data_IF_626649072727
#
_entry.id   IF_626649072727
#
_cell.length_a   1.000
_cell.length_b   1.000
_cell.length_c   1.000
_cell.angle_alpha   90.00
_cell.angle_beta   90.00
_cell.angle_gamma   90.00
#
_symmetry.space_group_name_H-M   'P 1'
#
loop_
_entity.id
_entity.type
_entity.pdbx_description
1 polymer ?
#
# COMPACT_ATOMS: atom_id res chain seq x y z
N UNK A 1 -14.99 30.69 -1.84
CA UNK A 1 -13.88 29.98 -2.41
C UNK A 1 -14.57 28.32 -1.54
N UNK A 2 -14.08 27.31 -2.48
CA UNK A 2 -14.57 25.80 -1.64
C UNK A 2 -13.67 25.02 -1.42
N UNK A 3 -14.14 25.44 0.18
CA UNK A 3 -12.82 24.88 1.33
C UNK A 3 -12.05 23.36 0.74
N UNK A 4 -13.35 22.86 0.64
CA UNK A 4 -13.20 21.32 0.42
C UNK A 4 -12.31 20.88 -0.90
N UNK A 5 -12.40 21.60 -1.74
CA UNK A 5 -11.93 21.63 -3.15
C UNK A 5 -10.50 21.66 -3.38
N UNK A 6 -10.05 22.82 -2.37
CA UNK A 6 -8.10 23.26 -1.85
C UNK A 6 -7.87 22.19 -1.03
N UNK A 7 -8.33 21.72 0.25
CA UNK A 7 -7.95 20.72 1.30
C UNK A 7 -8.29 19.15 0.90
N UNK A 8 -8.91 18.75 -0.10
CA UNK A 8 -8.74 17.10 -0.19
C UNK A 8 -7.35 17.02 -0.58
N UNK A 9 -7.50 17.23 -2.16
CA UNK A 9 -5.82 16.94 -2.99
C UNK A 9 -4.78 16.91 -1.60
N UNK A 10 -4.64 18.06 -0.14
CA UNK A 10 -3.43 17.72 0.32
C UNK A 10 -3.64 16.83 1.65
N UNK A 11 -4.77 16.60 1.74
CA UNK A 11 -5.48 15.81 2.58
C UNK A 11 -4.97 14.49 2.43
N UNK A 12 -5.26 13.82 1.07
CA UNK A 12 -4.77 12.91 0.24
C UNK A 12 -3.86 12.40 0.20
N UNK A 13 -2.86 13.47 -0.38
CA UNK A 13 -1.52 13.57 -0.57
C UNK A 13 -0.33 12.97 1.12
N UNK A 14 -0.96 13.67 1.82
CA UNK A 14 -0.26 13.70 3.13
C UNK A 14 -0.50 12.17 3.56
N UNK A 15 -1.87 11.75 3.47
CA UNK A 15 -2.26 10.64 4.24
C UNK A 15 -1.84 9.47 3.71
N UNK A 16 -1.26 9.48 1.83
CA UNK A 16 -1.29 8.62 1.15
C UNK A 16 0.45 8.48 1.33
N UNK A 17 1.17 9.89 1.62
CA UNK A 17 2.80 9.81 1.54
C UNK A 17 2.91 8.91 3.14
N UNK A 18 2.18 8.76 4.52
CA UNK A 18 2.40 8.31 5.97
C UNK A 18 1.08 7.59 5.58
N UNK A 19 1.07 6.97 4.27
CA UNK A 19 0.20 5.73 4.17
C UNK A 19 0.46 4.33 4.91
N UNK A 20 1.65 4.34 4.69
CA UNK A 20 2.91 2.75 5.50
C UNK A 20 3.55 3.57 6.61
N UNK A 21 2.62 3.86 7.62
CA UNK A 21 3.30 4.32 8.81
C UNK A 21 2.08 4.11 9.97
N UNK A 22 2.69 3.97 11.73
CA UNK A 22 2.00 4.08 12.79
C UNK A 22 1.48 5.08 12.78
N UNK A 23 1.16 6.07 12.12
CA UNK A 23 0.53 7.24 11.96
C UNK A 23 -0.96 7.11 12.44
N UNK A 24 -1.97 6.14 11.89
CA UNK A 24 -2.95 6.28 12.36
C UNK A 24 -3.15 4.97 13.93
N UNK A 25 -2.12 3.99 13.74
CA UNK A 25 -1.79 3.15 15.30
C UNK A 25 -1.78 4.27 16.59
N UNK A 26 -1.03 4.99 16.32
CA UNK A 26 -0.39 6.44 17.38
C UNK A 26 -1.70 7.26 17.47
N UNK A 27 -2.68 7.35 16.63
CA UNK A 27 -3.38 8.44 16.32
C UNK A 27 -3.53 10.16 15.97
N UNK A 28 -1.85 9.80 14.83
CA UNK A 28 -1.64 10.97 14.35
C UNK A 28 -2.90 11.92 13.66
N UNK A 29 -3.37 10.55 13.02
CA UNK A 29 -4.53 10.87 11.68
C UNK A 29 -5.82 11.51 12.37
N UNK A 30 -6.07 10.85 13.40
CA UNK A 30 -7.18 11.49 14.33
C UNK A 30 -6.89 12.66 14.84
N UNK A 31 -5.56 13.08 15.05
CA UNK A 31 -5.03 14.34 15.78
C UNK A 31 -5.08 15.53 14.59
N UNK A 32 -4.99 15.18 13.58
CA UNK A 32 -5.00 15.28 12.05
C UNK A 32 -6.28 16.59 11.58
N UNK A 33 -7.32 15.11 11.52
CA UNK A 33 -8.95 15.46 11.43
C UNK A 33 -9.39 16.43 12.94
N UNK A 34 -9.00 16.22 13.91
CA UNK A 34 -9.57 17.04 14.82
C UNK A 34 -8.91 18.07 14.85
N UNK A 35 -7.74 18.71 14.25
CA UNK A 35 -7.27 19.93 13.96
C UNK A 35 -7.72 20.52 13.08
N UNK A 36 -8.09 19.96 11.58
CA UNK A 36 -8.68 20.29 10.51
C UNK A 36 -10.70 20.74 11.07
N UNK A 37 -11.23 19.77 11.64
CA UNK A 37 -12.15 20.07 12.24
C UNK A 37 -12.40 21.31 12.97
N UNK A 38 -11.44 21.62 13.68
CA UNK A 38 -11.31 22.90 14.92
C UNK A 38 -10.96 23.95 14.01
N UNK A 39 -10.57 23.94 12.42
CA UNK A 39 -10.31 25.34 12.07
C UNK A 39 -11.38 25.40 11.40
N UNK A 40 -12.06 24.26 10.20
CA UNK A 40 -13.22 24.66 9.82
C UNK A 40 -14.44 25.03 10.96
N UNK A 41 -14.61 24.43 11.99
CA UNK A 41 -15.42 24.93 12.83
C UNK A 41 -15.31 26.89 12.79
N UNK A 42 -14.28 27.11 13.74
CA UNK A 42 -13.73 28.25 13.44
C UNK A 42 -14.43 29.07 12.03
N UNK A 43 -13.72 28.61 10.76
CA UNK A 43 -14.26 29.24 10.19
C UNK A 43 -16.26 29.45 9.76
N UNK A 44 -16.75 28.18 9.56
CA UNK A 44 -17.76 28.19 9.70
C UNK A 44 -18.50 29.18 10.58
N UNK A 45 -18.10 29.48 11.69
CA UNK A 45 -18.56 30.43 12.71
C UNK A 45 -18.27 31.70 11.68
N UNK A 46 -17.41 32.08 11.62
CA UNK A 46 -16.90 33.31 11.26
C UNK A 46 -18.23 33.65 9.86
N UNK A 47 -18.58 32.86 9.12
CA UNK A 47 -19.18 32.88 7.57
C UNK A 47 -20.70 32.61 8.38
N UNK A 48 -21.08 32.37 9.40
CA UNK A 48 -22.66 31.87 10.11
C UNK A 48 -23.06 32.77 10.94
N UNK A 49 -22.24 33.59 11.68
CA UNK A 49 -22.14 34.05 12.75
C UNK A 49 -22.33 33.76 14.11
N UNK A 50 -22.59 32.29 13.76
CA UNK A 50 -23.08 31.41 15.13
C UNK A 50 -22.52 30.41 14.77
N UNK A 51 -22.24 29.27 15.74
CA UNK A 51 -21.45 28.31 15.65
C UNK A 51 -22.46 27.03 15.29
N UNK A 52 -23.60 27.07 15.76
CA UNK A 52 -24.72 26.23 15.61
C UNK A 52 -25.25 25.95 14.20
N UNK A 53 -25.58 27.51 13.70
CA UNK A 53 -25.90 27.98 12.19
C UNK A 53 -24.83 26.96 11.19
N UNK A 54 -23.65 27.38 11.55
CA UNK A 54 -22.34 27.12 11.13
C UNK A 54 -22.10 25.19 11.05
N UNK A 55 -22.64 24.72 12.23
CA UNK A 55 -22.65 23.10 11.84
C UNK A 55 -23.66 22.51 11.14
N UNK A 56 -25.13 23.33 11.38
CA UNK A 56 -26.24 23.18 10.54
C UNK A 56 -25.94 23.39 8.97
N UNK A 57 -25.37 24.23 8.97
CA UNK A 57 -25.15 25.06 7.36
C UNK A 57 -24.06 23.64 6.60
N UNK A 58 -22.89 23.03 7.27
CA UNK A 58 -21.97 22.59 6.71
C UNK A 58 -21.78 21.23 7.20
N UNK A 59 -22.12 21.02 8.30
CA UNK A 59 -21.88 19.57 8.84
C UNK A 59 -23.01 18.10 8.31
N UNK A 60 -22.97 17.43 7.85
CA UNK A 60 -24.54 16.95 7.61
C UNK A 60 -23.83 15.11 8.04
N UNK A 61 -25.03 14.45 8.25
CA UNK A 61 -25.25 12.89 8.04
C UNK A 61 -24.77 12.29 7.06
N UNK A 62 -24.03 11.35 6.43
CA UNK A 62 -23.61 10.55 5.28
C UNK A 62 -24.08 9.51 5.87
N UNK A 63 -24.36 8.40 5.53
CA UNK A 63 -24.75 6.59 5.46
C UNK A 63 -24.34 7.23 7.37
N UNK A 64 -23.59 6.47 7.98
CA UNK A 64 -23.27 6.29 9.89
C UNK A 64 -22.41 7.16 10.13
N UNK A 65 -21.69 8.22 9.35
CA UNK A 65 -20.94 9.27 9.80
C UNK A 65 -21.82 10.76 9.83
N UNK A 66 -22.12 11.13 11.09
CA UNK A 66 -23.13 12.07 11.41
C UNK A 66 -22.34 13.65 11.41
N UNK A 67 -20.72 13.33 10.90
CA UNK A 67 -20.24 14.68 10.90
C UNK A 67 -19.17 15.15 9.86
N UNK A 68 -19.52 15.12 8.67
CA UNK A 68 -19.25 15.03 7.24
C UNK A 68 -19.30 16.78 6.89
N UNK A 69 -18.06 17.16 7.15
CA UNK A 69 -18.48 18.51 6.25
C UNK A 69 -18.18 18.46 4.69
N UNK A 70 -19.56 19.25 4.31
CA UNK A 70 -19.89 19.43 2.76
C UNK A 70 -19.87 21.04 2.62
N UNK A 71 -19.36 21.61 1.62
CA UNK A 71 -19.40 22.67 0.77
C UNK A 71 -20.70 23.87 0.27
N UNK A 72 -21.56 22.22 -0.48
CA UNK A 72 -22.34 22.77 -1.08
C UNK A 72 -23.47 21.65 -1.26
N UNK A 73 -24.88 21.68 -0.42
CA UNK A 73 -25.53 20.70 -0.35
C UNK A 73 -26.22 20.20 -1.88
N UNK A 74 -26.66 20.95 -2.46
CA UNK A 74 -27.63 20.32 -3.55
C UNK A 74 -27.29 20.57 -5.13
N UNK A 75 -25.67 19.91 -5.22
CA UNK A 75 -25.30 20.15 -6.73
C UNK A 75 -24.39 19.52 -6.25
N UNK A 76 -24.05 18.41 -6.10
CA UNK A 76 -23.01 17.64 -6.23
C UNK A 76 -21.81 18.24 -4.72
N UNK A 77 -22.19 18.61 -4.14
CA UNK A 77 -21.89 18.25 -2.31
C UNK A 77 -20.09 17.38 -2.51
N UNK A 78 -19.12 18.50 -2.35
CA UNK A 78 -17.86 17.71 -2.02
C UNK A 78 -17.82 17.38 -0.50
N UNK A 79 -17.84 16.40 -0.45
CA UNK A 79 -17.41 15.82 0.85
C UNK A 79 -15.73 16.11 1.38
N UNK A 80 -15.86 16.89 2.49
CA UNK A 80 -13.95 16.66 2.86
C UNK A 80 -13.30 15.17 2.91
N UNK A 81 -12.41 15.37 2.50
CA UNK A 81 -12.19 13.85 3.07
C UNK A 81 -11.39 13.26 4.32
N UNK A 82 -11.50 12.39 5.30
CA UNK A 82 -10.91 12.49 6.19
C UNK A 82 -9.25 11.87 6.58
N UNK A 83 -8.27 11.94 7.17
CA UNK A 83 -7.26 11.37 6.88
C UNK A 83 -6.89 10.21 7.34
N UNK A 84 -8.19 9.58 8.82
CA UNK A 84 -7.98 8.47 9.17
C UNK A 84 -8.53 7.17 7.69
N UNK A 85 -9.63 7.81 7.36
CA UNK A 85 -9.99 6.90 5.88
C UNK A 85 -8.55 6.65 4.91
N UNK A 86 -7.65 6.86 5.06
CA UNK A 86 -6.50 6.52 4.18
C UNK A 86 -5.72 5.29 4.70
N UNK A 87 -5.73 5.73 6.30
CA UNK A 87 -4.39 4.60 6.71
C UNK A 87 -4.45 3.36 6.71
N UNK A 88 -3.18 2.92 6.66
CA UNK A 88 -2.92 1.98 6.59
C UNK A 88 -1.76 1.21 7.45
N UNK A 89 -1.98 0.35 8.26
CA UNK A 89 -0.94 0.13 9.73
C UNK A 89 -0.18 -0.55 9.21
N UNK A 90 0.96 -0.12 9.72
CA UNK A 90 1.97 -0.61 9.55
C UNK A 90 2.39 -2.01 10.10
N UNK A 91 1.85 -2.65 10.85
CA UNK A 91 1.47 -4.18 11.44
C UNK A 91 1.63 -5.52 9.79
N UNK A 92 1.18 -4.31 9.10
CA UNK A 92 1.60 -5.80 7.77
C UNK A 92 3.31 -6.40 7.81
N UNK A 93 4.11 -4.94 8.59
CA UNK A 93 5.82 -5.10 7.95
C UNK A 93 5.43 -6.05 9.06
N UNK A 94 6.35 -7.79 8.61
CA UNK A 94 6.54 -9.07 9.57
C UNK A 94 8.06 -8.44 9.72
N UNK A 95 8.28 -8.39 10.88
CA UNK A 95 9.57 -7.61 11.57
C UNK A 95 10.32 -8.99 11.53
N UNK A 96 11.44 -9.10 11.43
CA UNK A 96 12.76 -9.92 11.54
C UNK A 96 12.64 -10.80 12.70
N UNK A 97 12.42 -11.84 12.37
CA UNK A 97 13.06 -12.73 14.21
C UNK A 97 14.13 -12.10 14.87
N UNK A 98 13.77 -11.87 16.06
CA UNK A 98 15.21 -11.27 16.91
C UNK A 98 16.43 -11.99 16.83
N UNK A 99 16.25 -13.83 16.79
CA UNK A 99 17.44 -14.53 16.50
C UNK A 99 18.21 -14.64 15.35
N UNK A 100 17.30 -13.73 14.06
CA UNK A 100 18.16 -13.60 12.49
C UNK A 100 18.71 -13.13 12.08
N UNK A 101 20.08 -13.52 11.13
CA UNK A 101 20.85 -12.59 10.94
C UNK A 101 20.77 -12.81 9.71
N UNK A 102 21.05 -11.76 8.13
CA UNK A 102 21.19 -12.22 6.77
C UNK A 102 22.49 -13.22 6.78
N UNK A 103 23.53 -13.44 7.54
CA UNK A 103 24.36 -14.51 7.71
C UNK A 103 24.19 -14.91 8.82
N UNK A 104 23.35 -15.66 9.21
CA UNK A 104 23.29 -16.90 9.99
C UNK A 104 22.96 -18.31 9.05
N UNK A 105 23.18 -18.18 8.10
CA UNK A 105 23.00 -19.50 6.84
C UNK A 105 21.41 -19.51 6.56
N UNK A 106 20.43 -19.35 7.40
CA UNK A 106 19.04 -19.83 7.26
C UNK A 106 18.80 -18.89 5.83
N UNK A 107 19.08 -19.90 4.98
CA UNK A 107 18.68 -19.24 3.78
C UNK A 107 17.33 -19.22 3.43
N UNK A 108 16.29 -20.14 4.05
CA UNK A 108 15.19 -20.89 3.72
C UNK A 108 14.08 -19.90 3.93
N UNK A 109 14.46 -18.77 5.34
CA UNK A 109 13.74 -18.01 6.38
C UNK A 109 13.82 -16.77 5.42
N UNK A 110 15.11 -16.56 4.58
CA UNK A 110 15.56 -15.36 3.95
C UNK A 110 15.11 -15.38 2.78
N UNK A 111 15.07 -16.55 1.84
CA UNK A 111 14.40 -16.34 0.50
C UNK A 111 12.97 -16.45 0.63
N UNK A 112 12.42 -17.19 1.74
CA UNK A 112 10.60 -17.30 2.18
C UNK A 112 10.46 -15.79 2.06
N UNK A 113 10.74 -14.81 3.24
CA UNK A 113 10.84 -13.38 3.69
C UNK A 113 10.83 -12.47 2.09
N UNK A 114 11.97 -12.82 1.19
CA UNK A 114 11.59 -12.44 0.43
C UNK A 114 10.64 -12.21 -0.83
N UNK A 115 9.57 -13.09 -1.00
CA UNK A 115 8.06 -13.30 -1.66
C UNK A 115 7.53 -11.82 -0.74
N UNK A 116 7.45 -11.45 0.36
CA UNK A 116 6.66 -10.59 1.31
C UNK A 116 7.61 -9.07 0.87
N UNK A 117 8.99 -8.92 0.37
CA UNK A 117 9.19 -7.62 0.02
C UNK A 117 8.14 -6.52 -0.36
N UNK A 118 8.32 -5.46 -0.55
CA UNK A 118 7.31 -4.40 -1.17
C UNK A 118 7.80 -4.10 -2.02
N UNK A 119 9.19 -4.05 -2.84
CA UNK A 119 9.50 -3.55 -4.40
C UNK A 119 9.43 -5.22 -5.38
N UNK A 120 9.37 -6.14 -4.49
CA UNK A 120 8.94 -7.37 -5.44
C UNK A 120 7.43 -7.43 -6.17
N UNK A 121 7.56 -7.47 -8.19
CA UNK A 121 6.24 -7.36 -8.29
C UNK A 121 5.56 -8.78 -8.24
N UNK A 122 4.55 -8.51 -8.00
CA UNK A 122 2.86 -9.62 -7.83
C UNK A 122 3.50 -11.05 -8.56
N UNK A 123 3.76 -10.68 -9.50
CA UNK A 123 3.77 -12.14 -10.36
C UNK A 123 5.11 -12.87 -9.55
N UNK A 124 6.59 -12.35 -9.45
CA UNK A 124 7.55 -12.60 -9.24
C UNK A 124 7.49 -13.32 -7.70
N UNK A 125 6.72 -12.27 -6.40
CA UNK A 125 5.87 -12.52 -5.58
C UNK A 125 5.10 -14.44 -5.45
N UNK A 126 4.46 -14.27 -6.26
CA UNK A 126 3.54 -15.49 -6.51
C UNK A 126 4.86 -17.20 -6.80
N UNK A 127 5.51 -16.51 -7.95
CA UNK A 127 6.38 -17.63 -8.26
C UNK A 127 7.52 -18.02 -7.24
N UNK A 128 7.72 -16.96 -6.38
CA UNK A 128 8.71 -17.17 -5.21
C UNK A 128 8.31 -18.58 -4.04
N UNK A 129 6.82 -18.06 -3.71
CA UNK A 129 6.05 -18.56 -2.96
C UNK A 129 5.42 -20.45 -3.95
N UNK A 130 5.42 -20.33 -4.87
CA UNK A 130 4.78 -21.56 -5.32
C UNK A 130 6.86 -22.24 -5.14
N UNK A 131 7.26 -21.92 -5.62
CA UNK A 131 9.09 -22.68 -5.55
C UNK A 131 9.57 -23.21 -3.94
N UNK A 132 8.94 -22.50 -3.53
CA UNK A 132 9.22 -22.35 -1.51
C UNK A 132 11.15 -21.99 -2.22
N UNK A 133 11.03 -20.35 -2.50
CA UNK A 133 12.11 -19.95 -2.60
C UNK A 133 13.35 -20.61 -2.97
N UNK A 134 12.74 -21.38 -3.96
CA UNK A 134 14.04 -22.06 -4.79
C UNK A 134 14.15 -21.47 -6.26
N UNK A 135 15.03 -21.57 -7.01
CA UNK A 135 15.28 -21.89 -8.48
C UNK A 135 15.09 -22.83 -8.99
N UNK A 136 14.25 -23.12 -9.98
CA UNK A 136 14.44 -24.30 -10.56
C UNK A 136 15.78 -24.47 -11.83
N UNK A 137 16.64 -23.76 -11.83
CA UNK A 137 17.29 -23.63 -12.56
C UNK A 137 18.83 -24.84 -12.09
N UNK A 138 19.54 -24.08 -11.03
CA UNK A 138 20.66 -24.47 -9.97
C UNK A 138 19.48 -25.09 -8.47
N UNK A 139 18.58 -25.06 -8.44
CA UNK A 139 18.14 -25.32 -7.06
C UNK A 139 18.32 -24.89 -5.90
N UNK A 140 19.19 -23.88 -5.94
CA UNK A 140 19.62 -22.95 -4.95
C UNK A 140 18.37 -22.15 -4.44
N UNK A 141 18.36 -21.25 -2.99
CA UNK A 141 17.36 -20.53 -2.53
C UNK A 141 18.06 -18.96 -3.25
N UNK A 142 16.85 -18.43 -3.40
CA UNK A 142 17.07 -16.88 -3.69
C UNK A 142 17.15 -16.12 -2.73
N UNK A 143 17.91 -15.33 -2.91
CA UNK A 143 18.67 -14.04 -1.67
C UNK A 143 18.44 -13.00 -2.13
N UNK A 144 18.52 -12.03 -1.05
CA UNK A 144 18.85 -10.66 -1.33
C UNK A 144 19.69 -10.36 -1.90
N UNK A 145 19.52 -9.56 -3.05
CA UNK A 145 20.76 -8.95 -3.78
C UNK A 145 20.78 -9.91 -5.08
N UNK A 146 19.97 -11.04 -4.70
CA UNK A 146 20.09 -11.76 -6.16
C UNK A 146 18.85 -11.52 -7.82
N UNK A 147 19.40 -11.00 -9.04
CA UNK A 147 18.74 -10.80 -9.92
C UNK A 147 17.99 -11.89 -10.26
N UNK A 148 16.49 -11.61 -9.97
CA UNK A 148 15.21 -12.48 -10.39
C UNK A 148 14.77 -12.33 -11.63
N UNK A 149 14.55 -13.76 -12.70
CA UNK A 149 13.91 -13.18 -13.83
C UNK A 149 12.81 -14.63 -14.41
N UNK A 150 11.76 -14.17 -14.65
CA UNK A 150 10.86 -15.15 -15.04
C UNK A 150 10.66 -15.59 -16.57
N UNK A 151 10.99 -16.54 -16.30
CA UNK A 151 10.94 -17.41 -17.81
C UNK A 151 9.53 -18.93 -17.97
N UNK A 152 9.53 -19.32 -18.95
CA UNK A 152 8.80 -20.05 -19.06
C UNK A 152 9.50 -21.57 -18.96
N UNK A 153 8.69 -22.96 -18.55
CA UNK A 153 9.17 -24.24 -18.38
C UNK A 153 9.49 -24.44 -19.41
N UNK A 154 8.66 -25.01 -19.88
CA UNK A 154 8.59 -25.64 -21.68
C UNK A 154 8.79 -24.23 -22.76
N UNK A 155 9.85 -23.61 -23.30
CA UNK A 155 9.82 -22.29 -24.17
C UNK A 155 8.41 -22.30 -25.26
N UNK A 156 7.82 -21.18 -25.18
CA UNK A 156 7.53 -20.95 -26.37
C UNK A 156 7.45 -21.43 -27.84
N UNK A 157 9.20 -21.16 -27.87
CA UNK A 157 9.50 -21.73 -29.54
C UNK A 157 9.94 -23.03 -29.78
N UNK A 158 9.48 -24.05 -28.44
CA UNK A 158 9.53 -25.30 -28.43
C UNK A 158 7.68 -25.75 -28.26
N UNK A 159 6.62 -24.82 -28.29
CA UNK A 159 5.73 -25.25 -28.17
C UNK A 159 4.61 -25.11 -26.97
N UNK A 160 5.51 -24.76 -25.98
CA UNK A 160 5.24 -24.02 -24.63
C UNK A 160 4.53 -23.06 -25.13
N UNK A 161 3.04 -23.03 -23.96
CA UNK A 161 1.77 -21.98 -23.67
C UNK A 161 2.47 -20.64 -22.64
N UNK A 162 1.72 -20.06 -22.82
CA UNK A 162 1.58 -18.88 -22.10
C UNK A 162 1.16 -18.77 -21.19
N UNK A 163 1.34 -19.70 -20.21
CA UNK A 163 0.25 -19.84 -18.99
C UNK A 163 1.00 -20.18 -17.56
N UNK A 164 0.33 -19.58 -16.52
CA UNK A 164 0.67 -19.65 -15.22
C UNK A 164 1.74 -20.59 -14.68
N UNK A 165 0.79 -22.41 -15.01
CA UNK A 165 1.79 -23.42 -14.75
C UNK A 165 2.73 -23.73 -15.81
N UNK A 166 3.23 -22.86 -17.00
CA UNK A 166 4.35 -22.77 -17.72
C UNK A 166 5.09 -21.63 -16.99
N UNK A 167 5.15 -21.03 -15.93
CA UNK A 167 5.93 -19.84 -15.76
C UNK A 167 6.85 -20.61 -14.62
N UNK A 168 8.21 -19.95 -14.61
CA UNK A 168 9.15 -20.76 -13.56
C UNK A 168 9.76 -19.26 -13.39
N UNK A 169 10.37 -18.98 -12.18
CA UNK A 169 11.82 -17.66 -11.31
C UNK A 169 13.03 -18.47 -11.38
N UNK A 170 13.62 -17.63 -12.32
CA UNK A 170 15.21 -18.33 -12.15
C UNK A 170 16.31 -17.35 -11.71
N UNK A 171 17.66 -17.21 -11.08
CA UNK A 171 18.55 -16.56 -10.86
C UNK A 171 18.73 -16.01 -12.67
N UNK A 172 18.97 -14.97 -12.61
CA UNK A 172 19.45 -14.25 -14.06
C UNK A 172 20.81 -15.57 -14.99
N UNK A 173 21.77 -15.41 -14.33
CA UNK A 173 22.73 -16.46 -14.92
C UNK A 173 22.23 -18.01 -15.66
N UNK A 174 21.06 -18.34 -14.42
CA UNK A 174 21.02 -19.76 -14.80
C UNK A 174 19.32 -19.38 -15.85
N UNK A 175 18.83 -18.55 -16.00
CA UNK A 175 18.36 -18.19 -17.13
C UNK A 175 19.41 -17.98 -18.55
N UNK A 176 20.27 -17.54 -18.27
CA UNK A 176 21.21 -16.96 -19.54
C UNK A 176 22.08 -18.90 -20.01
N UNK A 177 22.02 -19.23 -18.87
CA UNK A 177 22.24 -20.72 -19.22
C UNK A 177 21.18 -21.63 -19.75
N UNK A 178 20.13 -21.22 -19.14
CA UNK A 178 18.91 -21.77 -19.96
C UNK A 178 18.90 -21.50 -22.00
N UNK A 179 19.28 -20.71 -21.73
CA UNK A 179 18.52 -19.72 -23.21
C UNK A 179 19.73 -20.18 -24.94
N UNK A 180 20.51 -20.07 -24.04
CA UNK A 180 21.89 -20.70 -24.58
C UNK A 180 21.16 -22.01 -25.37
N UNK A 181 20.58 -22.72 -25.49
CA UNK A 181 20.22 -24.35 -25.74
C UNK A 181 18.73 -24.25 -26.24
#
# INVERSE_FOLDING_TARGET
MCQAVSLNPIIRGWASYYRVSDAGTVGDFARLDRITYLRLRRWAKRQTGSINQGHQKYWHTIGDNHWVFITKPDSNGLKLLSHIEFHSSVNDYVKVRGDKSPYDGDNIYWSLRLSNHPDLPTTKRKLLKQQKGRCMGCGLNFLEGDLLEIDHINPISCGGKKEWKNLQLLHRHCHDIKTLF
#
